data_IF_597984665256
#
_entry.id   IF_597984665256
#
_cell.length_a   1.000
_cell.length_b   1.000
_cell.length_c   1.000
_cell.angle_alpha   90.00
_cell.angle_beta   90.00
_cell.angle_gamma   90.00
#
_symmetry.space_group_name_H-M   'P 1'
#
loop_
_entity.id
_entity.type
_entity.pdbx_description
1 polymer ?
#
# COMPACT_ATOMS: atom_id res chain seq x y z
N UNK A 1 4.35 22.35 -3.98
CA UNK A 1 5.37 21.53 -4.91
C UNK A 1 4.62 20.40 -4.67
N UNK A 2 4.53 19.61 -6.43
CA UNK A 2 3.71 18.26 -5.76
C UNK A 2 4.33 17.28 -5.31
N UNK A 3 4.10 16.91 -4.29
CA UNK A 3 4.78 15.52 -4.22
C UNK A 3 5.41 14.61 -4.67
N UNK A 4 6.83 14.03 -5.17
CA UNK A 4 6.76 12.96 -6.67
C UNK A 4 5.37 12.20 -6.50
N UNK A 5 5.62 11.85 -7.47
CA UNK A 5 4.54 11.27 -8.40
C UNK A 5 4.58 9.16 -7.80
N UNK A 6 5.78 8.98 -6.86
CA UNK A 6 6.58 7.53 -6.24
C UNK A 6 4.99 7.46 -4.97
N UNK A 7 4.66 8.72 -4.27
CA UNK A 7 3.55 8.06 -3.24
C UNK A 7 2.73 7.42 -3.68
N UNK A 8 1.79 7.59 -4.85
CA UNK A 8 0.47 7.48 -5.58
C UNK A 8 0.87 5.70 -6.44
N UNK A 9 2.45 6.14 -6.71
CA UNK A 9 2.51 4.68 -7.58
C UNK A 9 2.50 3.12 -6.84
N UNK A 10 2.98 3.05 -5.23
CA UNK A 10 3.15 1.93 -4.73
C UNK A 10 1.56 1.30 -4.45
N UNK A 11 0.41 2.42 -4.35
CA UNK A 11 -1.07 1.85 -4.06
C UNK A 11 -1.75 1.55 -5.10
N UNK A 12 -1.20 2.16 -6.40
CA UNK A 12 -1.75 1.66 -7.72
C UNK A 12 -1.40 0.08 -7.93
N UNK A 13 0.19 0.29 -8.30
CA UNK A 13 0.83 -1.24 -7.68
C UNK A 13 -0.09 -2.19 -7.01
N UNK A 14 -0.36 -2.06 -5.71
CA UNK A 14 -0.83 -3.32 -5.16
C UNK A 14 -2.69 -3.36 -5.19
N UNK A 15 -3.11 -2.06 -5.90
CA UNK A 15 -4.16 -2.25 -6.00
C UNK A 15 -4.67 -2.92 -7.81
N UNK A 16 -3.64 -3.08 -8.02
CA UNK A 16 -3.49 -3.71 -9.67
C UNK A 16 -2.95 -5.14 -9.93
N UNK A 17 -2.71 -5.40 -8.37
CA UNK A 17 -1.92 -6.71 -8.57
C UNK A 17 -0.43 -6.70 -8.71
N UNK A 18 0.17 -5.67 -9.22
CA UNK A 18 1.14 -5.69 -8.99
C UNK A 18 2.06 -5.28 -7.91
N UNK A 19 1.76 -5.72 -6.79
CA UNK A 19 2.78 -5.35 -5.88
C UNK A 19 3.94 -5.92 -5.67
N UNK A 20 4.76 -6.79 -6.39
CA UNK A 20 5.68 -7.64 -6.85
C UNK A 20 6.59 -6.32 -6.94
N UNK A 21 6.48 -5.22 -7.77
CA UNK A 21 7.39 -4.59 -8.55
C UNK A 21 7.45 -3.23 -7.69
N UNK A 22 6.92 -3.31 -6.21
CA UNK A 22 7.31 -2.66 -5.21
C UNK A 22 8.38 -2.74 -4.60
N UNK A 23 9.00 -4.29 -4.59
CA UNK A 23 10.12 -4.59 -4.15
C UNK A 23 11.43 -4.46 -5.34
N UNK A 24 11.27 -3.70 -6.45
CA UNK A 24 12.48 -3.36 -7.40
C UNK A 24 13.36 -2.35 -6.34
N UNK A 25 14.68 -2.38 -6.36
CA UNK A 25 15.73 -2.03 -5.68
C UNK A 25 15.77 -0.64 -5.56
N UNK A 26 15.04 0.07 -6.31
CA UNK A 26 15.08 1.76 -7.00
C UNK A 26 13.38 2.26 -6.37
N UNK A 27 12.82 1.03 -5.97
CA UNK A 27 11.91 1.82 -5.47
C UNK A 27 11.28 1.29 -3.46
N UNK A 28 11.96 0.04 -3.13
CA UNK A 28 12.38 -0.47 -1.74
C UNK A 28 13.57 -0.43 -1.13
N UNK A 29 13.64 -0.33 0.08
CA UNK A 29 14.89 -1.01 0.69
C UNK A 29 14.97 -1.98 0.92
N UNK A 30 16.29 -2.92 1.50
CA UNK A 30 16.70 -4.56 1.47
C UNK A 30 15.86 -4.65 2.74
N UNK A 31 16.07 -3.83 3.72
CA UNK A 31 15.08 -4.37 5.41
C UNK A 31 14.40 -3.14 5.51
N UNK A 32 13.01 -3.25 5.06
CA UNK A 32 11.90 -2.44 5.47
C UNK A 32 11.45 -2.91 6.64
N UNK A 33 10.60 -1.74 7.04
CA UNK A 33 10.03 -1.73 8.51
C UNK A 33 8.54 -1.63 7.99
N UNK A 34 7.27 -2.36 8.54
CA UNK A 34 6.25 -2.19 8.89
C UNK A 34 5.62 -2.15 9.92
N UNK A 35 4.50 -1.10 10.18
CA UNK A 35 3.92 -1.02 11.39
C UNK A 35 2.49 -1.14 11.49
N UNK A 36 1.81 -1.94 11.39
CA UNK A 36 0.32 -1.86 11.34
C UNK A 36 -0.20 -2.20 12.85
N UNK A 37 -1.04 -0.73 12.87
CA UNK A 37 -2.02 -0.48 13.98
C UNK A 37 -3.45 -0.57 13.64
N UNK A 38 -4.10 -1.15 12.51
CA UNK A 38 -5.72 -0.98 11.69
C UNK A 38 -5.65 -2.56 11.70
N UNK A 39 -7.41 -2.43 11.29
CA UNK A 39 -8.21 -3.98 11.13
C UNK A 39 -7.80 -4.83 12.24
N UNK A 40 -8.07 -4.46 13.51
CA UNK A 40 -7.77 -5.05 14.53
C UNK A 40 -6.23 -5.96 14.68
N UNK A 41 -5.51 -5.42 13.75
CA UNK A 41 -3.93 -5.80 14.03
C UNK A 41 -3.22 -4.91 14.52
N UNK A 42 -2.68 -5.45 15.19
CA UNK A 42 -1.75 -4.71 16.25
C UNK A 42 0.13 -5.77 15.56
N UNK A 43 0.82 -5.21 14.83
CA UNK A 43 1.74 -5.90 14.43
C UNK A 43 3.10 -4.94 13.36
N UNK A 44 4.37 -5.66 13.93
CA UNK A 44 5.40 -5.28 13.16
C UNK A 44 6.31 -6.36 12.38
N UNK A 45 6.20 -6.01 10.95
CA UNK A 45 6.82 -6.77 9.97
C UNK A 45 8.15 -6.04 9.48
N UNK A 46 9.38 -6.75 9.55
CA UNK A 46 10.71 -6.36 9.12
C UNK A 46 11.00 -7.19 7.88
N UNK A 47 11.53 -6.36 7.01
CA UNK A 47 12.45 -7.25 6.07
C UNK A 47 11.32 -7.52 4.47
N UNK A 48 12.20 -7.38 3.39
CA UNK A 48 11.43 -7.82 2.18
C UNK A 48 9.89 -8.78 2.52
N UNK A 49 10.94 -9.85 2.73
CA UNK A 49 9.93 -11.57 2.93
C UNK A 49 8.94 -11.66 3.81
N UNK A 50 8.73 -10.64 5.02
CA UNK A 50 7.70 -10.76 5.93
C UNK A 50 6.17 -10.31 5.25
N UNK A 51 6.65 -9.20 4.46
CA UNK A 51 6.04 -7.79 3.28
C UNK A 51 5.51 -8.34 2.22
N UNK A 52 6.20 -9.18 1.55
CA UNK A 52 5.61 -10.12 0.51
C UNK A 52 4.77 -10.96 0.65
N UNK A 53 5.09 -11.73 1.59
CA UNK A 53 4.28 -12.93 2.57
C UNK A 53 2.82 -12.00 2.94
N UNK A 54 2.64 -11.32 3.23
CA UNK A 54 1.78 -10.43 3.45
C UNK A 54 0.52 -9.72 2.25
N UNK A 55 1.60 -9.16 1.45
CA UNK A 55 0.67 -9.14 -0.03
C UNK A 55 0.38 -10.11 -0.96
N UNK A 56 0.99 -11.05 -0.63
CA UNK A 56 0.76 -12.50 -1.66
C UNK A 56 -0.47 -12.83 -0.73
N UNK A 57 -0.64 -13.21 0.78
CA UNK A 57 -1.58 -13.53 1.21
C UNK A 57 -2.98 -12.58 1.12
N UNK A 58 -2.94 -11.25 1.04
CA UNK A 58 -4.19 -10.34 0.75
C UNK A 58 -4.34 -10.64 -0.46
N UNK A 59 -3.73 -10.63 -1.47
CA UNK A 59 -3.99 -11.18 -2.80
C UNK A 59 -4.70 -12.08 -3.09
N UNK A 60 -4.43 -13.51 -2.67
CA UNK A 60 -4.66 -14.62 -2.42
C UNK A 60 -6.08 -14.49 -1.91
N UNK A 61 -6.24 -14.25 -0.48
CA UNK A 61 -7.72 -14.48 -0.25
C UNK A 61 -8.72 -13.47 0.07
N UNK A 62 -7.95 -12.60 -0.50
CA UNK A 62 -9.36 -11.30 -0.70
C UNK A 62 -10.53 -11.10 1.07
N UNK A 63 -9.96 -11.07 1.79
CA UNK A 63 -10.24 -11.54 3.05
C UNK A 63 -10.27 -9.83 3.80
N UNK A 64 -11.91 -9.56 3.44
CA UNK A 64 -12.61 -9.06 4.87
C UNK A 64 -13.54 -9.72 4.84
N UNK A 65 -13.06 -10.86 6.34
CA UNK A 65 -14.33 -11.83 6.71
C UNK A 65 -14.88 -11.16 7.50
N UNK A 66 -16.05 -10.75 7.56
CA UNK A 66 -17.28 -10.43 9.02
C UNK A 66 -18.76 -11.37 8.03
N UNK A 67 -18.76 -12.29 10.06
CA UNK A 67 -20.00 -13.37 9.86
C UNK A 67 -21.50 -12.43 8.43
N UNK A 68 -21.46 -13.00 7.51
CA UNK A 68 -22.83 -12.57 7.23
C UNK A 68 -23.58 -13.78 7.11
N UNK A 69 -24.96 -13.72 7.18
CA UNK A 69 -25.77 -14.62 6.51
C UNK A 69 -25.79 -15.11 5.14
N UNK A 70 -25.31 -14.08 3.99
CA UNK A 70 -24.68 -14.62 2.84
C UNK A 70 -23.77 -14.45 2.34
N UNK A 71 -23.09 -15.85 2.18
CA UNK A 71 -21.81 -16.21 2.11
C UNK A 71 -21.22 -15.19 0.51
N UNK A 72 -22.35 -14.87 -0.53
CA UNK A 72 -21.79 -13.78 -1.14
C UNK A 72 -21.83 -12.37 -1.26
N UNK A 73 -22.37 -12.06 -0.23
CA UNK A 73 -22.35 -10.42 -0.25
C UNK A 73 -21.20 -9.76 0.14
N UNK A 74 -21.03 -8.95 -0.98
CA UNK A 74 -19.67 -8.13 -0.80
C UNK A 74 -19.75 -6.89 -0.14
N UNK A 75 -19.00 -6.79 0.74
CA UNK A 75 -18.84 -5.27 1.57
C UNK A 75 -17.77 -4.45 1.25
N UNK A 76 -17.75 -3.52 2.01
CA UNK A 76 -17.18 -2.19 2.11
C UNK A 76 -16.44 -2.32 3.34
N UNK A 77 -15.48 -2.00 4.01
CA UNK A 77 -14.78 -1.58 5.27
C UNK A 77 -14.46 -0.01 5.08
N UNK A 78 -14.94 0.47 5.47
CA UNK A 78 -15.13 2.03 5.52
C UNK A 78 -14.65 2.45 6.81
N UNK A 79 -13.17 3.30 7.13
CA UNK A 79 -12.66 3.27 8.08
C UNK A 79 -12.22 4.61 7.93
N UNK A 80 -11.43 5.38 9.14
CA UNK A 80 -10.44 6.78 8.84
C UNK A 80 -8.80 5.80 9.25
N UNK A 81 -8.45 6.10 8.28
CA UNK A 81 -6.77 5.31 8.30
C UNK A 81 -5.64 6.34 7.91
N UNK A 82 -4.61 6.88 8.94
CA UNK A 82 -3.75 7.23 8.89
C UNK A 82 -2.51 6.09 8.03
N UNK A 83 -2.20 6.61 6.73
CA UNK A 83 -1.10 5.77 6.05
C UNK A 83 0.09 6.61 5.98
N UNK A 84 1.45 6.32 6.68
CA UNK A 84 2.96 6.92 6.40
C UNK A 84 3.38 5.89 5.97
N UNK A 85 4.10 7.22 4.84
CA UNK A 85 4.97 6.16 4.02
C UNK A 85 6.51 6.60 4.49
N UNK A 86 7.24 6.07 4.90
CA UNK A 86 8.79 6.81 5.39
C UNK A 86 9.70 6.05 4.54
N UNK A 87 10.64 7.00 3.54
CA UNK A 87 11.34 7.09 2.10
C UNK A 87 12.86 7.80 2.62
N UNK A 88 13.92 6.97 2.29
CA UNK A 88 15.29 7.19 2.43
C UNK A 88 15.52 8.63 1.56
N UNK A 89 16.79 8.96 1.55
CA UNK A 89 17.19 10.17 1.03
C UNK A 89 17.22 9.74 -0.68
N UNK A 90 17.10 8.58 -1.26
CA UNK A 90 16.84 8.25 -2.84
C UNK A 90 15.63 8.07 -2.97
N UNK A 91 14.54 8.37 -2.17
CA UNK A 91 13.15 8.49 -2.50
C UNK A 91 13.02 6.76 -2.77
N UNK A 92 13.54 5.91 -1.89
CA UNK A 92 13.12 4.24 -1.26
C UNK A 92 12.46 4.17 -0.32
N UNK A 93 11.65 3.54 -0.82
CA UNK A 93 10.42 2.90 0.71
C UNK A 93 11.06 2.28 1.22
N UNK A 94 11.39 2.85 2.90
CA UNK A 94 12.10 2.60 4.38
C UNK A 94 10.92 1.60 4.80
N UNK A 95 9.87 1.70 4.80
CA UNK A 95 8.92 1.17 5.31
C UNK A 95 7.20 1.57 5.02
N UNK A 96 5.78 1.59 5.93
CA UNK A 96 4.80 2.03 6.07
C UNK A 96 4.38 1.71 7.55
N UNK A 97 3.69 2.97 8.03
CA UNK A 97 2.81 3.24 9.32
C UNK A 97 1.52 3.25 9.17
N UNK A 98 0.64 2.08 9.13
CA UNK A 98 -0.60 2.24 8.93
C UNK A 98 -1.27 2.28 10.40
N UNK A 99 -2.39 3.27 10.64
CA UNK A 99 -2.90 3.41 11.86
C UNK A 99 -4.42 3.83 11.65
N UNK A 100 -5.68 3.14 11.92
CA UNK A 100 -6.69 3.19 12.15
C UNK A 100 -7.55 3.75 14.18
N UNK A 101 -7.51 5.17 13.12
CA UNK A 101 -7.92 6.58 14.08
C UNK A 101 -8.86 6.48 15.33
N UNK A 102 -10.44 5.88 14.38
CA UNK A 102 -11.27 5.35 15.63
C UNK A 102 -11.83 4.14 14.80
N UNK A 103 -11.48 3.14 15.33
CA UNK A 103 -11.99 1.38 15.16
C UNK A 103 -13.68 1.47 14.99
N UNK A 104 -14.13 2.25 16.17
CA UNK A 104 -15.66 1.70 16.85
C UNK A 104 -16.60 2.85 16.03
N UNK A 105 -16.05 3.59 14.90
CA UNK A 105 -16.82 4.61 14.07
C UNK A 105 -16.46 4.33 12.23
N UNK A 106 -15.91 2.55 12.23
CA UNK A 106 -16.05 2.08 10.98
C UNK A 106 -17.06 1.69 10.82
N UNK A 107 -17.34 1.71 9.60
CA UNK A 107 -19.04 1.30 8.73
C UNK A 107 -18.71 0.12 7.75
N UNK A 108 -19.44 -0.86 7.83
CA UNK A 108 -19.55 -1.89 6.88
C UNK A 108 -20.52 -1.16 6.15
N UNK A 109 -20.88 -1.68 4.85
CA UNK A 109 -21.88 -1.27 3.89
C UNK A 109 -21.95 -2.04 2.55
N UNK A 110 -22.93 -2.25 2.51
CA UNK A 110 -23.13 -3.69 1.82
C UNK A 110 -22.92 -2.76 0.14
N UNK A 111 -22.71 -4.05 -0.69
CA UNK A 111 -22.46 -3.29 -2.27
C UNK A 111 -22.87 -4.38 -2.94
N UNK A 112 -23.95 -3.34 -4.27
CA UNK A 112 -24.24 -4.63 -5.17
C UNK A 112 -22.49 -5.12 -5.76
N UNK A 113 -22.76 -6.57 -6.10
CA UNK A 113 -22.07 -7.15 -6.74
C UNK A 113 -21.39 -6.30 -8.31
N UNK A 114 -22.29 -6.03 -8.71
CA UNK A 114 -22.03 -5.45 -10.11
C UNK A 114 -21.32 -3.67 -10.01
N UNK A 115 -21.31 -3.58 -8.62
CA UNK A 115 -20.45 -1.73 -8.44
C UNK A 115 -19.17 -2.50 -7.81
N UNK A 116 -19.05 -3.97 -7.72
CA UNK A 116 -17.41 -4.24 -7.40
C UNK A 116 -16.91 -4.73 -8.23
N UNK A 117 -15.14 -4.04 -8.22
CA UNK A 117 -13.92 -4.08 -9.69
C UNK A 117 -13.18 -5.33 -9.02
N UNK A 118 -12.77 -6.06 -9.98
CA UNK A 118 -11.80 -7.25 -9.66
C UNK A 118 -10.76 -6.37 -10.04
N UNK A 119 -9.23 -7.36 -9.56
CA UNK A 119 -8.18 -6.23 -9.60
C UNK A 119 -7.59 -6.48 -11.18
N UNK A 120 -8.04 -7.25 -11.67
CA UNK A 120 -8.04 -7.33 -13.13
C UNK A 120 -8.65 -5.95 -13.77
N UNK A 121 -9.62 -5.45 -13.81
CA UNK A 121 -10.35 -4.11 -13.91
C UNK A 121 -9.56 -3.26 -13.22
N UNK A 122 -9.25 -3.47 -12.21
CA UNK A 122 -8.56 -2.16 -11.59
C UNK A 122 -6.96 -1.81 -12.17
N UNK A 123 -6.77 -3.30 -12.56
CA UNK A 123 -5.09 -3.15 -13.43
C UNK A 123 -5.28 -2.27 -14.62
N UNK A 124 -6.48 -2.75 -15.90
CA UNK A 124 -6.88 -2.21 -16.76
C UNK A 124 -6.91 -0.53 -16.72
N UNK A 125 -7.87 -0.09 -15.58
CA UNK A 125 -7.97 1.34 -15.01
C UNK A 125 -7.01 2.02 -14.80
N UNK A 126 -5.77 1.86 -14.20
CA UNK A 126 -4.84 1.92 -13.31
C UNK A 126 -3.76 1.62 -14.17
N UNK A 127 -3.46 1.04 -15.19
CA UNK A 127 -2.17 1.02 -16.03
C UNK A 127 -1.78 2.48 -16.62
N UNK A 128 -2.27 3.30 -17.43
CA UNK A 128 -2.42 4.29 -17.75
C UNK A 128 -1.80 5.59 -16.89
N UNK A 129 -2.08 4.93 -15.85
CA UNK A 129 -1.59 5.95 -14.61
C UNK A 129 -0.61 5.14 -14.45
N UNK A 130 0.22 4.23 -13.95
CA UNK A 130 1.27 3.29 -13.25
C UNK A 130 2.76 4.01 -14.15
N UNK A 131 3.26 5.16 -14.33
CA UNK A 131 4.17 5.40 -14.82
C UNK A 131 6.03 4.59 -13.97
N UNK A 132 6.78 4.22 -14.74
CA UNK A 132 7.59 4.04 -14.68
C UNK A 132 8.63 5.13 -13.65
N UNK A 133 9.37 4.91 -12.86
CA UNK A 133 10.19 5.28 -11.84
C UNK A 133 11.06 6.22 -13.28
N UNK A 134 10.79 7.39 -12.58
CA UNK A 134 12.74 8.57 -13.34
C UNK A 134 13.90 7.36 -12.60
N UNK A 135 14.85 7.83 -13.88
CA UNK A 135 16.12 7.61 -13.00
C UNK A 135 16.98 8.98 -12.48
N UNK A 136 17.26 8.03 -11.04
CA UNK A 136 17.53 8.66 -10.15
C UNK A 136 18.31 9.66 -10.70
N UNK A 137 18.59 11.23 -10.33
CA UNK A 137 19.19 12.21 -10.61
C UNK A 137 19.78 12.68 -9.07
N UNK A 138 21.19 12.05 -9.51
CA UNK A 138 21.57 12.69 -7.85
C UNK A 138 22.34 14.29 -7.76
N UNK A 139 21.76 14.79 -8.62
CA UNK A 139 21.96 16.80 -9.16
C UNK A 139 20.77 17.80 -8.21
N UNK A 140 19.75 16.65 -8.00
CA UNK A 140 18.17 16.95 -6.86
C UNK A 140 18.64 17.09 -5.88
N UNK A 141 19.82 15.85 -5.52
CA UNK A 141 20.24 15.98 -3.62
C UNK A 141 21.27 17.23 -3.47
N UNK A 142 19.92 18.19 -3.31
CA UNK A 142 20.55 19.50 -2.65
C UNK A 142 22.11 18.83 -1.55
N UNK A 143 23.37 19.42 -1.95
CA UNK A 143 24.38 18.57 -1.18
C UNK A 143 24.21 19.18 0.53
N UNK A 144 24.22 17.91 1.13
CA UNK A 144 23.85 17.27 2.39
C UNK A 144 25.18 17.80 2.90
N UNK A 145 24.64 19.30 3.52
CA UNK A 145 25.71 19.87 4.63
C UNK A 145 26.34 18.57 5.32
N UNK A 146 27.36 17.75 5.68
CA UNK A 146 27.84 17.13 6.62
C UNK A 146 27.45 17.64 8.16
N UNK A 147 26.87 17.30 8.62
CA UNK A 147 27.01 17.84 10.26
C UNK A 147 28.30 17.02 11.09
N UNK A 148 29.05 18.05 11.12
CA UNK A 148 30.38 18.23 12.08
C UNK A 148 29.37 17.85 13.52
#
# INVERSE_FOLDING_TARGET
MKPPDSAGGNRYLEIAGRYEEIFAPDMMVEDPVYHFHALGINTTLEGQDAIRNLYRTWSETVECVKYTDDENAMHIYKAREEMVWPYDDRGRLIGEDVWEVDPGEAEIIELDPADVITTREAAEILNPLIKPLPAFDETVMGVARSRR
#
